data_IF_515253337634
#
_entry.id   IF_515253337634
#
_cell.length_a   1.000
_cell.length_b   1.000
_cell.length_c   1.000
_cell.angle_alpha   90.00
_cell.angle_beta   90.00
_cell.angle_gamma   90.00
#
_symmetry.space_group_name_H-M   'P 1'
#
loop_
_entity.id
_entity.type
_entity.pdbx_description
1 polymer ?
#
# COMPACT_ATOMS: atom_id res chain seq x y z
N UNK A 1 49.34 -44.10 13.41
CA UNK A 1 48.61 -43.16 12.16
C UNK A 1 47.30 -43.09 12.08
N UNK A 2 46.70 -44.35 11.24
CA UNK A 2 45.64 -44.23 10.66
C UNK A 2 44.29 -43.71 11.57
N UNK A 3 44.10 -44.61 12.76
CA UNK A 3 43.26 -44.32 13.72
C UNK A 3 42.71 -42.53 14.05
N UNK A 4 44.26 -41.95 13.85
CA UNK A 4 44.03 -40.77 14.33
C UNK A 4 43.72 -39.19 13.07
N UNK A 5 43.79 -40.46 11.75
CA UNK A 5 43.08 -39.73 10.63
C UNK A 5 42.39 -39.89 10.86
N UNK A 6 41.07 -41.30 10.96
CA UNK A 6 39.95 -41.52 11.09
C UNK A 6 38.60 -40.45 11.91
N UNK A 7 39.49 -40.55 12.91
CA UNK A 7 39.08 -39.45 14.37
C UNK A 7 38.58 -38.22 13.65
N UNK A 8 39.87 -37.67 13.14
CA UNK A 8 39.59 -36.25 12.44
C UNK A 8 39.17 -35.75 11.35
N UNK A 9 38.80 -37.14 10.52
CA UNK A 9 37.64 -37.17 9.42
C UNK A 9 36.53 -37.06 9.89
N UNK A 10 36.10 -37.97 10.87
CA UNK A 10 34.61 -38.22 11.71
C UNK A 10 34.43 -36.56 12.40
N UNK A 11 34.78 -36.08 12.86
CA UNK A 11 34.80 -34.76 13.53
C UNK A 11 34.46 -33.91 12.45
N UNK A 12 35.85 -33.66 11.62
CA UNK A 12 35.23 -32.61 10.37
C UNK A 12 33.94 -32.85 9.46
N UNK A 13 33.11 -34.38 9.24
CA UNK A 13 32.25 -34.50 8.97
C UNK A 13 31.20 -34.31 10.25
N UNK A 14 31.39 -34.28 11.40
CA UNK A 14 30.35 -33.32 12.14
C UNK A 14 30.40 -32.41 12.04
N UNK A 15 31.43 -31.85 12.06
CA UNK A 15 31.16 -30.02 11.61
C UNK A 15 30.82 -29.69 11.00
N UNK A 16 30.99 -30.27 9.70
CA UNK A 16 30.27 -29.91 8.81
C UNK A 16 28.43 -30.60 8.56
N UNK A 17 28.21 -31.36 9.02
CA UNK A 17 26.99 -31.33 8.82
C UNK A 17 26.34 -30.67 9.72
N UNK A 18 26.70 -29.78 10.94
CA UNK A 18 26.17 -28.71 12.20
C UNK A 18 26.26 -27.20 10.77
N UNK A 19 27.56 -27.30 10.39
CA UNK A 19 27.63 -25.79 9.93
C UNK A 19 26.93 -25.88 8.28
N UNK A 20 26.90 -26.50 7.55
CA UNK A 20 25.74 -26.25 6.60
C UNK A 20 24.36 -26.27 6.62
N UNK A 21 23.37 -27.15 8.01
CA UNK A 21 22.51 -26.80 8.41
C UNK A 21 22.07 -25.10 8.96
N UNK A 22 23.02 -24.98 9.85
CA UNK A 22 23.34 -23.34 10.17
C UNK A 22 23.47 -22.47 9.39
N UNK A 23 24.13 -22.37 7.95
CA UNK A 23 24.35 -21.52 7.22
C UNK A 23 23.19 -21.43 6.21
N UNK A 24 22.55 -22.70 6.11
CA UNK A 24 20.85 -22.60 5.64
C UNK A 24 19.85 -22.17 6.38
N UNK A 25 19.87 -22.62 7.61
CA UNK A 25 18.89 -21.13 8.31
C UNK A 25 19.02 -20.35 8.50
N UNK A 26 20.41 -19.55 8.80
CA UNK A 26 20.88 -18.17 8.54
C UNK A 26 20.25 -17.40 7.43
N UNK A 27 20.55 -18.13 6.01
CA UNK A 27 20.23 -17.79 5.18
C UNK A 27 18.83 -17.41 4.69
N UNK A 28 18.39 -18.41 5.18
CA UNK A 28 16.46 -18.75 5.21
C UNK A 28 15.94 -17.41 6.17
N UNK A 29 16.59 -17.61 7.27
CA UNK A 29 15.91 -16.28 8.04
C UNK A 29 16.00 -14.83 7.62
N UNK A 30 17.50 -14.65 7.02
CA UNK A 30 18.02 -13.00 6.32
C UNK A 30 16.90 -13.01 5.18
N UNK A 31 16.78 -13.96 4.57
CA UNK A 31 16.13 -13.83 3.47
C UNK A 31 14.20 -13.85 4.15
N UNK A 32 14.16 -14.27 5.01
CA UNK A 32 12.70 -13.89 5.94
C UNK A 32 12.96 -12.12 6.18
N UNK A 33 13.63 -12.02 6.69
CA UNK A 33 13.44 -10.52 7.44
C UNK A 33 13.63 -9.63 6.23
N UNK A 34 14.52 -9.77 5.18
CA UNK A 34 14.65 -8.61 4.41
C UNK A 34 13.18 -8.56 3.56
N UNK A 35 12.56 -10.01 2.92
CA UNK A 35 11.25 -9.89 2.64
C UNK A 35 9.98 -9.24 3.51
N UNK A 36 10.06 -9.16 4.91
CA UNK A 36 9.05 -8.59 5.82
C UNK A 36 9.33 -7.32 5.80
N UNK A 37 10.63 -6.45 5.83
CA UNK A 37 11.03 -5.40 5.78
C UNK A 37 10.90 -4.71 4.24
N UNK A 38 10.73 -5.28 3.17
CA UNK A 38 9.96 -4.53 1.69
C UNK A 38 8.61 -4.58 2.31
N UNK A 39 7.95 -5.41 2.37
CA UNK A 39 6.49 -5.80 2.95
C UNK A 39 5.88 -4.27 3.55
N UNK A 40 6.90 -4.56 5.27
CA UNK A 40 6.26 -3.15 5.63
C UNK A 40 6.71 -1.62 5.39
N UNK A 41 7.76 -1.65 4.58
CA UNK A 41 8.15 -0.44 3.53
C UNK A 41 7.35 0.30 2.75
N UNK A 42 6.68 -1.24 1.84
CA UNK A 42 5.53 -0.90 1.14
C UNK A 42 3.62 -0.49 1.46
N UNK A 43 3.68 -1.13 2.80
CA UNK A 43 2.56 -1.01 3.47
C UNK A 43 2.45 0.93 4.42
N UNK A 44 3.96 1.54 4.47
CA UNK A 44 4.13 2.24 4.73
C UNK A 44 3.69 3.52 3.74
N UNK A 45 4.23 2.96 2.50
CA UNK A 45 4.11 4.28 1.65
C UNK A 45 2.44 4.09 1.21
N UNK A 46 1.81 3.10 1.27
CA UNK A 46 0.16 2.94 0.80
C UNK A 46 -0.55 3.93 2.07
N UNK A 47 -0.19 3.58 3.30
CA UNK A 47 -0.64 4.30 4.79
C UNK A 47 -0.18 5.97 4.40
N UNK A 48 0.96 6.15 4.14
CA UNK A 48 0.79 7.88 3.69
C UNK A 48 0.43 8.41 2.53
N UNK A 49 0.33 7.54 1.64
CA UNK A 49 -0.65 7.79 0.32
C UNK A 49 -2.13 7.92 0.17
N UNK A 50 -2.60 7.14 1.27
CA UNK A 50 -4.00 7.19 2.00
C UNK A 50 -4.15 8.51 2.66
N UNK A 51 -3.28 8.58 3.77
CA UNK A 51 -3.70 9.92 4.71
C UNK A 51 -3.26 11.53 3.74
N UNK A 52 -2.95 11.45 2.61
CA UNK A 52 -2.78 12.42 1.72
C UNK A 52 -3.74 12.49 0.87
N UNK A 53 -4.56 11.89 0.19
CA UNK A 53 -5.97 11.39 -0.19
C UNK A 53 -6.72 11.77 0.62
N UNK A 54 -6.66 11.22 1.47
CA UNK A 54 -7.85 12.17 3.17
C UNK A 54 -8.07 13.63 3.00
N UNK A 55 -6.57 14.21 3.24
CA UNK A 55 -5.87 15.25 3.18
C UNK A 55 -6.49 15.99 2.42
N UNK A 56 -6.24 15.62 1.09
CA UNK A 56 -6.78 16.41 -0.39
C UNK A 56 -8.59 15.92 -0.53
N UNK A 57 -9.21 15.41 0.69
CA UNK A 57 -10.66 15.17 -0.17
C UNK A 57 -11.37 16.55 1.26
N UNK A 58 -10.37 17.22 1.74
CA UNK A 58 -11.22 18.86 2.53
C UNK A 58 -11.18 20.13 1.16
N UNK A 59 -9.69 19.76 0.69
CA UNK A 59 -9.47 20.95 -0.35
C UNK A 59 -10.42 20.45 -1.65
N UNK A 60 -10.48 19.35 -2.25
CA UNK A 60 -11.75 18.91 -3.40
C UNK A 60 -12.67 19.64 -2.62
N UNK A 61 -13.46 19.59 -1.68
CA UNK A 61 -15.05 19.91 -0.56
C UNK A 61 -15.05 21.06 -1.39
N UNK A 62 -13.65 22.20 -0.95
CA UNK A 62 -13.87 23.33 -1.19
C UNK A 62 -13.54 23.42 -2.86
N UNK A 63 -13.30 22.97 -3.92
CA UNK A 63 -12.70 23.46 -5.11
C UNK A 63 -13.34 21.83 -5.69
N UNK A 64 -14.08 22.29 -6.54
CA UNK A 64 -15.24 20.99 -7.39
C UNK A 64 -14.02 20.14 -8.62
N UNK A 65 -13.47 21.13 -8.96
CA UNK A 65 -12.75 20.86 -10.49
C UNK A 65 -11.00 20.13 -9.80
N UNK A 66 -11.09 19.87 -8.40
CA UNK A 66 -10.56 18.76 -8.01
C UNK A 66 -10.45 17.68 -7.27
N UNK A 67 -11.52 17.29 -7.94
CA UNK A 67 -12.39 15.63 -7.30
C UNK A 67 -11.85 14.96 -8.14
N UNK A 68 -11.59 15.43 -9.63
CA UNK A 68 -10.87 14.07 -10.75
C UNK A 68 -9.98 14.00 -10.13
N UNK A 69 -8.97 14.99 -9.92
CA UNK A 69 -7.34 14.35 -9.36
C UNK A 69 -7.42 13.79 -8.33
N UNK A 70 -8.77 13.78 -7.41
CA UNK A 70 -8.42 13.00 -6.13
C UNK A 70 -9.03 11.66 -6.34
N UNK A 71 -10.23 11.76 -6.91
CA UNK A 71 -10.35 10.22 -7.51
C UNK A 71 -9.40 9.28 -7.98
N UNK A 72 -8.66 9.64 -9.05
CA UNK A 72 -7.80 9.13 -9.72
C UNK A 72 -6.55 9.04 -8.93
N UNK A 73 -6.08 9.40 -7.98
CA UNK A 73 -5.45 9.42 -6.95
C UNK A 73 -5.77 8.13 -5.77
N UNK A 74 -7.30 8.32 -5.77
CA UNK A 74 -8.00 6.90 -4.39
C UNK A 74 -7.61 5.37 -5.58
N UNK A 75 -7.88 5.92 -7.12
CA UNK A 75 -7.67 4.40 -8.07
C UNK A 75 -6.07 4.03 -8.03
N UNK A 76 -5.28 4.82 -8.53
CA UNK A 76 -4.34 4.58 -8.40
C UNK A 76 -3.75 3.63 -6.66
N UNK A 77 -3.99 4.60 -5.48
CA UNK A 77 -3.78 3.84 -4.46
C UNK A 77 -4.47 2.61 -4.18
N UNK A 78 -5.25 2.23 -4.89
CA UNK A 78 -6.15 0.74 -4.84
C UNK A 78 -5.70 0.13 -5.95
N UNK A 79 -5.15 0.48 -6.91
CA UNK A 79 -4.32 -0.52 -7.87
C UNK A 79 -3.20 -1.13 -7.64
N UNK A 80 -2.20 0.06 -6.91
CA UNK A 80 -0.95 -0.04 -6.42
C UNK A 80 -0.83 -0.82 -5.22
N UNK A 81 -2.21 -0.92 -4.03
CA UNK A 81 -2.36 -1.97 -3.10
C UNK A 81 -2.89 -3.77 -3.36
N UNK A 82 -2.18 -4.20 -3.87
CA UNK A 82 -2.11 -5.17 -4.28
C UNK A 82 -1.96 -6.65 -2.94
N UNK A 83 -1.15 -5.96 -1.78
CA UNK A 83 -0.71 -6.80 -0.52
C UNK A 83 -2.58 -6.36 0.53
N UNK A 84 -3.07 -5.31 0.19
CA UNK A 84 -4.40 -5.06 0.94
C UNK A 84 -5.19 -6.13 0.25
N UNK A 85 -5.67 -6.11 -0.69
CA UNK A 85 -6.57 -6.56 -1.34
C UNK A 85 -6.45 -8.00 -0.85
N UNK A 86 -5.22 -8.79 0.01
CA UNK A 86 -4.94 -10.60 0.60
C UNK A 86 -6.03 -10.55 1.80
N UNK A 87 -5.32 -8.96 2.65
CA UNK A 87 -5.98 -9.12 3.42
C UNK A 87 -7.84 -8.41 4.05
N UNK A 88 -8.24 -7.47 3.06
CA UNK A 88 -9.45 -6.61 3.04
C UNK A 88 -9.34 -5.95 1.70
N UNK A 89 -10.20 -6.83 0.52
CA UNK A 89 -10.49 -6.04 -0.80
C UNK A 89 -10.74 -4.99 -0.82
N UNK A 90 -9.98 -3.94 -0.10
CA UNK A 90 -9.62 -2.55 -0.86
C UNK A 90 -10.74 -1.55 -0.06
N UNK A 91 -11.75 -2.40 0.38
CA UNK A 91 -13.32 -1.67 0.83
C UNK A 91 -13.65 -0.48 1.06
N UNK A 92 -12.46 -0.53 1.59
CA UNK A 92 -12.67 1.36 2.58
C UNK A 92 -12.23 2.59 1.14
N UNK A 93 -11.05 2.32 -0.04
CA UNK A 93 -10.56 3.07 -0.67
C UNK A 93 -12.09 2.95 -1.80
N UNK A 94 -12.33 1.80 -1.97
CA UNK A 94 -13.69 1.85 -2.89
C UNK A 94 -14.82 2.77 -3.18
N UNK A 95 -15.04 2.44 -1.01
CA UNK A 95 -16.13 3.54 -0.80
C UNK A 95 -16.17 4.61 -0.59
N UNK A 96 -14.45 4.99 -0.30
CA UNK A 96 -14.47 6.43 -0.36
C UNK A 96 -14.52 7.25 -1.89
N UNK A 97 -13.72 6.61 -2.92
CA UNK A 97 -13.79 7.05 -4.29
C UNK A 97 -15.36 6.88 -4.65
N UNK A 98 -16.36 6.22 -4.08
CA UNK A 98 -17.62 6.51 -4.37
C UNK A 98 -18.52 7.22 -3.92
N UNK A 99 -17.72 7.52 -2.52
CA UNK A 99 -18.65 8.72 -1.38
C UNK A 99 -18.17 10.18 -2.47
N UNK A 100 -16.97 10.22 -2.96
CA UNK A 100 -16.50 11.59 -3.65
C UNK A 100 -16.95 12.03 -4.54
N UNK A 101 -17.32 10.96 -5.62
CA UNK A 101 -18.13 11.22 -6.82
C UNK A 101 -19.55 11.48 -6.69
N UNK A 102 -20.47 11.17 -5.50
CA UNK A 102 -21.90 11.71 -5.79
C UNK A 102 -21.50 12.91 -4.59
N UNK A 103 -20.57 12.99 -3.70
CA UNK A 103 -20.38 14.69 -3.64
C UNK A 103 -20.21 15.63 -4.31
N UNK A 104 -19.04 14.85 -5.37
CA UNK A 104 -18.95 15.96 -6.85
C UNK A 104 -20.13 16.36 -7.45
N UNK A 105 -20.80 15.35 -7.93
CA UNK A 105 -22.16 14.86 -8.63
C UNK A 105 -23.13 16.17 -7.93
N UNK A 106 -23.42 16.01 -6.49
CA UNK A 106 -24.34 17.20 -6.00
C UNK A 106 -23.56 18.19 -6.02
N UNK A 107 -22.33 18.70 -5.89
CA UNK A 107 -21.71 19.97 -5.86
C UNK A 107 -21.92 20.53 -7.12
N UNK A 108 -21.48 19.82 -8.29
CA UNK A 108 -21.89 20.56 -9.71
C UNK A 108 -23.26 20.88 -10.16
N UNK A 109 -24.43 20.22 -9.79
CA UNK A 109 -25.60 20.58 -9.17
C UNK A 109 -26.06 22.13 -8.79
N UNK A 110 -25.27 21.89 -7.58
CA UNK A 110 -25.44 23.65 -6.49
C UNK A 110 -25.08 24.88 -7.69
N UNK A 111 -23.75 24.26 -8.09
CA UNK A 111 -22.93 25.53 -9.05
C UNK A 111 -23.97 25.86 -10.03
N UNK A 112 -24.63 24.84 -10.74
CA UNK A 112 -25.48 25.15 -11.82
C UNK A 112 -26.38 25.92 -11.58
N UNK A 113 -27.06 25.38 -11.10
CA UNK A 113 -28.34 25.86 -9.93
C UNK A 113 -28.22 27.70 -9.85
N UNK A 114 -27.34 28.02 -9.08
CA UNK A 114 -26.58 28.85 -8.80
C UNK A 114 -26.14 30.17 -10.05
N UNK A 115 -25.68 29.27 -11.13
CA UNK A 115 -25.59 30.17 -12.10
C UNK A 115 -27.04 30.53 -13.15
N UNK A 116 -27.68 29.22 -12.69
CA UNK A 116 -28.93 29.84 -13.52
C UNK A 116 -30.05 30.82 -13.19
N UNK A 117 -30.00 30.81 -11.44
CA UNK A 117 -30.66 31.64 -10.41
C UNK A 117 -30.32 33.05 -11.26
N UNK A 118 -28.42 33.63 -11.18
CA UNK A 118 -27.86 34.59 -11.25
C UNK A 118 -28.38 34.97 -12.72
N UNK A 119 -28.12 34.12 -13.39
CA UNK A 119 -28.55 34.81 -15.12
C UNK A 119 -30.47 35.46 -14.98
N UNK A 120 -31.29 35.00 -14.21
CA UNK A 120 -32.63 35.03 -14.24
C UNK A 120 -32.74 36.57 -13.30
N UNK A 121 -31.77 36.36 -12.44
CA UNK A 121 -32.12 37.63 -10.83
C UNK A 121 -31.46 38.98 -11.97
N UNK A 122 -30.42 38.70 -12.42
CA UNK A 122 -29.85 40.04 -13.57
C UNK A 122 -30.41 40.83 -14.60
N UNK A 123 -31.68 40.10 -15.02
CA UNK A 123 -32.67 40.74 -16.07
C UNK A 123 -34.14 41.33 -15.29
#
# INVERSE_FOLDING_TARGET
>A
MLQSLRAKLRLMLFLLALLIPLMLLNYSMNRATSTLDQTYGTLAKVNERLTDNIAGELFAIGNPEKFSTLQESYHTLYASCKQCHTVNSGAIIRKRSELLQKLHHNQMIGVSLRKTLNENLNQ
#
